data_IF_408693634041
#
_entry.id   IF_408693634041
#
_cell.length_a   1.000
_cell.length_b   1.000
_cell.length_c   1.000
_cell.angle_alpha   90.00
_cell.angle_beta   90.00
_cell.angle_gamma   90.00
#
_symmetry.space_group_name_H-M   'P 1'
#
loop_
_entity.id
_entity.type
_entity.pdbx_description
1 polymer ?
#
# COMPACT_ATOMS: atom_id res chain seq x y z
N UNK A 1 1.64 26.25 -27.24
CA UNK A 1 2.35 26.24 -26.36
C UNK A 1 1.46 26.33 -24.78
N UNK A 2 1.67 24.98 -24.51
CA UNK A 2 0.36 24.33 -23.22
C UNK A 2 1.27 25.03 -22.11
N UNK A 3 0.66 26.07 -21.16
CA UNK A 3 0.38 26.56 -20.67
C UNK A 3 0.16 25.41 -18.92
N UNK A 4 1.43 25.13 -18.23
CA UNK A 4 1.30 24.66 -16.96
C UNK A 4 1.14 25.37 -16.15
N UNK A 5 0.28 25.66 -15.62
CA UNK A 5 -0.30 25.96 -14.31
C UNK A 5 0.39 25.36 -12.53
N UNK A 6 0.59 26.28 -11.97
CA UNK A 6 1.09 25.79 -11.20
C UNK A 6 0.81 24.71 -10.05
N UNK A 7 1.10 23.78 -9.86
CA UNK A 7 0.82 22.77 -8.51
C UNK A 7 0.59 23.10 -7.15
N UNK A 8 -0.71 23.04 -6.08
CA UNK A 8 -0.17 23.72 -5.32
C UNK A 8 0.88 23.49 -4.20
N UNK A 9 1.31 24.24 -3.01
CA UNK A 9 2.53 24.12 -2.60
C UNK A 9 2.03 23.61 -1.28
N UNK A 10 0.61 22.85 -0.65
CA UNK A 10 0.79 22.18 0.71
C UNK A 10 0.74 20.44 0.40
N UNK A 11 1.70 19.99 1.45
CA UNK A 11 2.11 18.74 1.41
C UNK A 11 3.07 17.94 0.70
N UNK A 12 4.40 19.07 0.50
CA UNK A 12 5.79 18.20 0.73
C UNK A 12 6.03 17.55 2.37
N UNK A 13 5.68 16.68 2.21
CA UNK A 13 6.43 15.56 3.14
C UNK A 13 7.79 15.11 2.40
N UNK A 14 8.42 15.49 1.83
CA UNK A 14 9.79 14.82 1.22
C UNK A 14 9.44 13.53 0.95
N UNK A 15 10.16 12.70 -0.36
CA UNK A 15 10.43 11.53 -0.36
C UNK A 15 10.69 10.91 0.18
N UNK A 16 12.14 11.45 1.03
CA UNK A 16 13.08 11.27 2.32
C UNK A 16 12.64 11.18 3.22
N UNK A 17 11.10 11.04 3.86
CA UNK A 17 10.49 10.89 5.33
C UNK A 17 9.58 9.43 4.75
N UNK A 18 9.40 9.26 3.67
CA UNK A 18 8.81 7.76 3.04
C UNK A 18 9.95 6.79 3.07
N UNK A 19 11.06 7.17 3.54
CA UNK A 19 12.46 6.54 3.66
C UNK A 19 12.02 5.66 5.07
N UNK A 20 12.24 6.56 6.27
CA UNK A 20 11.73 6.27 7.55
C UNK A 20 10.36 5.78 7.99
N UNK A 21 9.09 5.64 7.52
CA UNK A 21 8.18 5.12 7.49
C UNK A 21 8.17 3.58 6.59
N UNK A 22 8.80 3.47 5.54
CA UNK A 22 8.77 2.48 4.90
C UNK A 22 9.42 1.52 5.50
N UNK A 23 11.02 2.20 6.36
CA UNK A 23 11.61 0.61 7.07
C UNK A 23 10.55 0.69 8.40
N UNK A 24 9.92 1.54 8.82
CA UNK A 24 9.36 0.85 9.84
C UNK A 24 7.66 -0.03 9.65
N UNK A 25 7.57 0.37 8.48
CA UNK A 25 6.15 -0.82 7.96
C UNK A 25 7.08 -1.63 7.62
N UNK A 26 8.14 -2.40 7.23
CA UNK A 26 8.77 -3.58 6.78
C UNK A 26 8.80 -3.92 8.16
N UNK A 27 9.59 -3.47 9.28
CA UNK A 27 9.63 -3.89 10.58
C UNK A 27 8.73 -4.79 11.29
N UNK A 28 7.52 -4.00 10.93
CA UNK A 28 5.84 -4.43 11.23
C UNK A 28 5.45 -5.63 10.26
N UNK A 29 5.65 -5.61 9.24
CA UNK A 29 5.21 -6.88 8.16
C UNK A 29 6.31 -8.12 8.36
N UNK A 30 7.25 -7.57 9.40
CA UNK A 30 8.06 -8.62 9.81
C UNK A 30 7.79 -9.47 10.98
N UNK A 31 7.07 -8.58 11.79
CA UNK A 31 6.58 -9.09 13.37
C UNK A 31 4.90 -9.83 12.98
N UNK A 32 4.77 -10.00 11.93
CA UNK A 32 3.72 -10.87 11.48
C UNK A 32 2.99 -12.03 11.40
N UNK A 33 4.72 -12.87 11.33
CA UNK A 33 4.99 -14.23 11.40
C UNK A 33 5.89 -14.45 11.00
N UNK A 34 7.09 -14.18 11.06
CA UNK A 34 8.91 -14.79 10.34
C UNK A 34 10.14 -14.22 11.18
N UNK A 35 10.26 -14.43 12.67
CA UNK A 35 11.62 -14.04 13.22
C UNK A 35 12.41 -14.20 12.06
N UNK A 36 13.54 -13.10 11.83
CA UNK A 36 15.02 -13.96 11.21
C UNK A 36 15.70 -13.94 12.16
N UNK A 37 16.29 -15.08 11.82
CA UNK A 37 17.61 -15.43 13.38
C UNK A 37 18.63 -14.70 12.12
N UNK A 38 19.04 -13.28 13.30
CA UNK A 38 19.99 -12.76 12.96
C UNK A 38 20.16 -11.86 12.01
N UNK A 39 20.91 -10.52 12.43
CA UNK A 39 21.19 -8.97 11.40
C UNK A 39 20.68 -8.66 10.89
N UNK A 40 18.71 -8.51 11.39
CA UNK A 40 17.86 -7.68 10.37
C UNK A 40 17.35 -6.79 10.19
N UNK A 41 18.48 -5.85 11.18
CA UNK A 41 18.53 -4.24 10.17
C UNK A 41 18.93 -3.93 8.80
N UNK A 42 20.05 -4.65 8.78
CA UNK A 42 20.71 -4.85 7.72
C UNK A 42 20.45 -5.31 6.26
N UNK A 43 19.65 -6.56 6.18
CA UNK A 43 19.23 -7.18 5.01
C UNK A 43 17.91 -6.73 4.58
N UNK A 44 17.46 -6.13 5.76
CA UNK A 44 15.82 -5.49 4.99
C UNK A 44 16.43 -3.68 4.06
N UNK A 45 17.48 -2.92 4.58
CA UNK A 45 17.83 -2.02 4.35
C UNK A 45 18.16 -2.15 2.86
N UNK A 46 18.94 -3.53 2.92
CA UNK A 46 19.73 -3.89 1.14
C UNK A 46 18.82 -4.01 0.37
N UNK A 47 16.90 -4.83 0.57
CA UNK A 47 16.02 -5.59 -0.11
C UNK A 47 15.21 -4.08 -0.14
N UNK A 48 14.95 -3.11 0.54
CA UNK A 48 14.26 -2.43 0.70
C UNK A 48 14.53 -0.65 -0.75
N UNK A 49 15.85 -0.88 -0.82
CA UNK A 49 17.07 0.11 -1.37
C UNK A 49 16.33 0.07 -3.07
N UNK A 50 16.08 -0.70 -4.23
CA UNK A 50 15.31 -0.66 -4.84
C UNK A 50 13.88 -0.82 -5.14
N UNK A 51 13.58 -0.77 -3.73
CA UNK A 51 12.24 -0.67 -3.87
C UNK A 51 11.83 1.04 -3.57
N UNK A 52 12.47 1.67 -3.10
CA UNK A 52 12.19 2.79 -2.59
C UNK A 52 12.49 3.70 -3.94
N UNK A 53 14.01 3.29 -4.61
CA UNK A 53 14.27 3.89 -5.96
C UNK A 53 12.76 3.84 -7.30
N UNK A 54 12.55 2.88 -7.10
CA UNK A 54 11.34 2.38 -7.94
C UNK A 54 10.18 3.60 -7.68
N UNK A 55 9.85 3.59 -6.22
CA UNK A 55 8.76 4.84 -5.85
C UNK A 55 9.39 5.66 -5.96
N UNK A 56 10.85 6.52 -6.24
CA UNK A 56 10.99 8.01 -6.23
C UNK A 56 10.63 8.10 -8.19
N UNK A 57 11.32 7.03 -8.94
CA UNK A 57 10.96 7.22 -10.37
C UNK A 57 9.44 7.26 -10.56
N UNK A 58 8.57 6.42 -9.94
CA UNK A 58 7.18 6.40 -10.44
C UNK A 58 6.22 7.92 -9.17
N UNK A 59 6.76 7.94 -8.32
CA UNK A 59 6.54 9.55 -8.05
C UNK A 59 6.62 10.45 -8.87
N UNK A 60 7.72 10.82 -9.51
CA UNK A 60 8.44 11.88 -10.74
C UNK A 60 7.93 11.57 -12.37
N UNK A 61 7.13 9.84 -12.84
CA UNK A 61 6.92 9.45 -13.47
C UNK A 61 5.25 10.03 -13.48
N UNK A 62 4.50 10.30 -11.97
CA UNK A 62 3.35 10.12 -11.87
C UNK A 62 2.60 8.80 -12.03
N UNK A 63 3.46 7.86 -12.25
CA UNK A 63 2.73 6.41 -11.92
C UNK A 63 3.96 5.42 -11.50
N UNK A 64 2.74 4.50 -11.14
CA UNK A 64 3.54 2.81 -10.56
C UNK A 64 3.72 2.31 -11.79
N UNK A 65 4.97 1.51 -11.76
CA UNK A 65 5.37 0.31 -13.12
C UNK A 65 4.10 -0.59 -12.87
N UNK A 66 3.87 -1.20 -14.07
CA UNK A 66 3.07 -1.97 -14.83
C UNK A 66 2.88 -3.03 -13.77
N UNK A 67 3.59 -3.63 -13.46
CA UNK A 67 3.47 -4.86 -12.21
C UNK A 67 3.09 -4.93 -11.02
N UNK A 68 3.18 -3.59 -10.54
CA UNK A 68 2.18 -2.64 -9.66
C UNK A 68 1.13 -2.24 -9.66
N UNK A 69 0.25 -2.49 -11.16
CA UNK A 69 -1.34 -1.82 -11.05
C UNK A 69 -1.68 -3.22 -11.67
N UNK A 70 -1.15 -3.84 -12.16
CA UNK A 70 -2.01 -5.20 -12.15
C UNK A 70 -2.79 -6.20 -10.89
N UNK A 71 -3.69 -7.03 -10.73
CA UNK A 71 -4.62 -7.44 -10.14
C UNK A 71 -4.55 -9.27 -10.40
N UNK A 72 -4.28 -10.21 -9.90
CA UNK A 72 -5.07 -11.35 -10.02
C UNK A 72 -6.09 -11.24 -9.51
N UNK A 73 -6.94 -11.59 -10.51
CA UNK A 73 -8.56 -12.09 -10.07
C UNK A 73 -8.15 -13.54 -9.78
N UNK A 74 -8.84 -13.81 -8.38
CA UNK A 74 -9.22 -15.42 -8.31
C UNK A 74 -10.86 -15.28 -7.38
N UNK A 75 -11.55 -16.14 -8.01
CA UNK A 75 -13.32 -16.66 -7.89
C UNK A 75 -13.09 -17.47 -6.75
N UNK A 76 -13.83 -17.19 -5.27
CA UNK A 76 -14.04 -18.09 -3.87
C UNK A 76 -15.53 -18.02 -4.06
N UNK A 77 -15.79 -19.62 -4.34
CA UNK A 77 -17.53 -20.13 -4.31
C UNK A 77 -18.04 -19.87 -2.40
N UNK A 78 -19.00 -18.96 -2.23
CA UNK A 78 -19.82 -18.93 -0.95
C UNK A 78 -20.23 -20.72 -0.52
N UNK A 79 -19.99 -20.80 0.67
CA UNK A 79 -20.61 -22.41 1.30
C UNK A 79 -21.86 -22.50 1.33
N UNK A 80 -22.57 -23.32 0.81
CA UNK A 80 -23.84 -23.65 0.77
C UNK A 80 -24.62 -23.33 -0.53
N UNK A 81 -24.11 -22.27 -1.07
CA UNK A 81 -24.84 -21.94 -2.75
C UNK A 81 -24.74 -23.05 -3.37
N UNK A 82 -25.15 -22.82 -4.39
CA UNK A 82 -25.49 -23.18 -5.64
C UNK A 82 -24.03 -22.63 -6.71
N UNK A 83 -23.45 -23.94 -6.99
CA UNK A 83 -21.95 -23.62 -7.75
C UNK A 83 -22.35 -23.38 -9.47
N UNK A 84 -23.65 -23.49 -9.58
CA UNK A 84 -24.15 -22.83 -10.79
C UNK A 84 -24.81 -21.98 -11.78
N UNK A 85 -24.99 -20.75 -10.08
CA UNK A 85 -25.48 -19.42 -10.03
C UNK A 85 -24.09 -18.73 -9.87
N UNK A 86 -23.72 -17.89 -10.91
CA UNK A 86 -22.68 -17.22 -11.18
C UNK A 86 -22.43 -16.05 -9.67
N UNK A 87 -23.84 -16.10 -8.44
CA UNK A 87 -23.83 -14.98 -7.44
C UNK A 87 -23.37 -15.56 -6.49
N UNK A 88 -23.07 -17.21 -6.45
CA UNK A 88 -22.55 -17.71 -5.39
C UNK A 88 -21.05 -17.20 -5.62
N UNK A 89 -20.61 -16.64 -6.15
CA UNK A 89 -19.13 -16.44 -5.85
C UNK A 89 -18.75 -15.08 -5.64
N UNK A 90 -17.56 -15.13 -5.03
CA UNK A 90 -16.80 -13.99 -4.95
C UNK A 90 -15.99 -13.79 -5.52
N UNK A 91 -15.42 -12.58 -6.08
CA UNK A 91 -14.37 -12.19 -6.80
C UNK A 91 -13.22 -11.20 -6.05
N UNK A 92 -11.75 -11.97 -5.81
CA UNK A 92 -10.84 -11.63 -5.31
C UNK A 92 -9.83 -10.81 -6.25
N UNK A 93 -9.36 -9.55 -5.90
CA UNK A 93 -8.28 -8.51 -6.43
C UNK A 93 -7.29 -9.34 -5.52
N UNK A 94 -6.41 -10.07 -5.90
CA UNK A 94 -5.03 -10.12 -5.15
C UNK A 94 -3.95 -9.29 -5.73
N UNK A 95 -3.73 -8.34 -5.06
CA UNK A 95 -2.35 -7.53 -5.21
C UNK A 95 -0.75 -7.97 -4.79
N UNK A 96 -0.32 -7.29 -5.69
CA UNK A 96 1.19 -7.31 -5.02
C UNK A 96 1.44 -6.76 -4.00
N UNK A 97 2.24 -7.73 -2.70
CA UNK A 97 2.79 -7.01 -1.97
C UNK A 97 3.10 -6.00 -1.47
N UNK A 98 3.96 -5.51 -2.63
CA UNK A 98 4.55 -4.51 -2.49
C UNK A 98 3.61 -3.45 -2.48
N UNK A 99 1.87 -3.50 -3.12
CA UNK A 99 1.30 -2.25 -3.17
C UNK A 99 1.07 -2.21 -2.14
N UNK A 100 0.82 -3.63 -1.18
CA UNK A 100 0.03 -3.92 -0.12
C UNK A 100 0.75 -2.88 1.22
N UNK A 101 2.10 -3.00 0.98
CA UNK A 101 3.08 -2.35 2.08
C UNK A 101 3.04 -0.89 1.61
N UNK A 102 3.02 -0.03 0.23
CA UNK A 102 2.85 0.96 -0.03
C UNK A 102 1.58 1.35 0.54
N UNK A 103 0.16 0.38 0.48
CA UNK A 103 -0.90 0.93 0.93
C UNK A 103 -1.11 1.34 2.41
N UNK A 104 -0.44 0.41 3.30
CA UNK A 104 -0.04 0.02 4.52
C UNK A 104 0.68 1.90 5.23
N UNK A 105 1.53 1.89 4.42
CA UNK A 105 2.39 2.95 4.15
C UNK A 105 1.58 4.38 4.87
N UNK A 106 0.77 4.36 3.51
CA UNK A 106 -0.17 5.68 3.03
C UNK A 106 -1.28 5.57 4.15
N UNK A 107 -2.03 3.94 4.45
CA UNK A 107 -3.27 4.38 5.15
C UNK A 107 -2.76 4.92 6.78
N UNK A 108 -1.15 4.45 7.16
CA UNK A 108 -0.66 4.75 8.54
C UNK A 108 -0.48 6.55 8.78
N UNK A 109 -0.03 6.82 7.58
CA UNK A 109 0.17 8.33 7.61
C UNK A 109 -0.88 8.93 7.40
N UNK A 110 -2.53 8.69 6.85
CA UNK A 110 -3.94 9.39 6.60
C UNK A 110 -4.34 9.26 7.97
N UNK A 111 -3.97 7.87 8.95
CA UNK A 111 -4.54 7.43 10.40
C UNK A 111 -5.21 8.69 11.47
N UNK A 112 -3.67 9.58 11.24
CA UNK A 112 -4.33 10.57 12.58
C UNK A 112 -5.35 11.81 11.98
N UNK A 113 -5.32 11.82 10.58
CA UNK A 113 -6.36 12.73 9.43
C UNK A 113 -7.78 12.38 9.59
N UNK A 114 -7.80 10.79 9.75
CA UNK A 114 -9.54 10.50 9.76
C UNK A 114 -10.31 10.97 10.38
N UNK A 115 -10.04 11.11 11.96
CA UNK A 115 -11.19 11.92 12.79
C UNK A 115 -11.94 12.85 12.59
N UNK A 116 -10.80 14.20 11.39
CA UNK A 116 -11.39 15.41 10.87
C UNK A 116 -11.74 15.31 9.58
N UNK A 117 -11.58 14.20 8.95
CA UNK A 117 -12.10 13.79 7.19
C UNK A 117 -13.37 13.18 7.41
N UNK A 118 -13.39 12.11 8.41
CA UNK A 118 -14.55 11.40 8.42
C UNK A 118 -15.91 11.18 9.30
N UNK A 119 -16.85 11.48 9.21
CA UNK A 119 -17.89 11.07 9.74
C UNK A 119 -18.01 10.20 11.22
N UNK A 120 -18.14 10.53 12.19
CA UNK A 120 -18.17 9.64 13.23
C UNK A 120 -19.24 8.21 13.36
N UNK A 121 -20.11 7.94 12.46
CA UNK A 121 -20.99 6.84 11.70
C UNK A 121 -20.17 5.94 10.96
N UNK A 122 -19.13 6.96 9.93
CA UNK A 122 -18.64 5.72 9.38
C UNK A 122 -17.26 5.04 9.95
N UNK A 123 -17.56 3.73 10.54
CA UNK A 123 -16.99 3.81 11.20
C UNK A 123 -16.36 2.33 10.57
N UNK A 124 -16.34 1.94 9.12
CA UNK A 124 -16.20 0.92 8.57
C UNK A 124 -14.55 0.86 8.16
N UNK A 125 -13.78 -0.01 8.46
CA UNK A 125 -12.14 0.49 7.50
C UNK A 125 -11.12 1.26 8.37
N UNK A 126 -12.20 1.58 9.36
CA UNK A 126 -10.99 3.01 10.05
C UNK A 126 -10.09 2.55 11.04
N UNK A 127 -9.84 1.09 11.03
CA UNK A 127 -8.75 0.68 11.90
C UNK A 127 -7.61 -0.01 11.33
N UNK A 128 -6.44 0.13 11.15
CA UNK A 128 -5.53 -0.45 10.05
C UNK A 128 -4.62 -1.60 11.04
#
# INVERSE_FOLDING_TARGET
>A
MASQSPRPKHARTPLAEMRLELAAASALALLGGMRPRGGASETARETLTPYLEMLTEAYELGRLPESQREAKIVVLHKKGCDPLDVRSYRLLSLLNSDCKLLGKVLANRLLPLMPILVHPDQSGCMHA
#
